data_IF_421005544563
#
_entry.id   IF_421005544563
#
_cell.length_a   1.000
_cell.length_b   1.000
_cell.length_c   1.000
_cell.angle_alpha   90.00
_cell.angle_beta   90.00
_cell.angle_gamma   90.00
#
_symmetry.space_group_name_H-M   'P 1'
#
loop_
_entity.id
_entity.type
_entity.pdbx_description
1 polymer ?
#
# COMPACT_ATOMS: atom_id res chain seq x y z
N UNK A 1 8.34 9.95 82.16
CA UNK A 1 8.75 9.18 81.31
C UNK A 1 7.95 8.63 79.79
N UNK A 2 7.35 9.47 79.04
CA UNK A 2 6.13 9.52 78.52
C UNK A 2 6.62 9.15 76.88
N UNK A 3 6.90 7.72 76.42
CA UNK A 3 7.37 7.64 74.95
C UNK A 3 5.95 7.89 73.98
N UNK A 4 6.33 9.00 73.35
CA UNK A 4 4.65 9.46 72.32
C UNK A 4 5.27 8.88 71.16
N UNK A 5 4.20 7.54 70.87
CA UNK A 5 4.44 7.16 69.40
C UNK A 5 3.40 8.15 68.31
N UNK A 6 4.70 8.39 67.22
CA UNK A 6 3.81 9.23 65.99
C UNK A 6 3.65 8.05 65.29
N UNK A 7 2.34 7.76 64.78
CA UNK A 7 1.91 7.13 63.83
C UNK A 7 2.28 8.03 62.63
N UNK A 8 2.95 7.47 61.43
CA UNK A 8 3.19 7.97 59.62
C UNK A 8 1.72 7.54 59.01
N UNK A 9 0.96 8.42 58.51
CA UNK A 9 -0.46 8.18 57.67
C UNK A 9 0.42 7.80 56.41
N UNK A 10 0.60 6.77 55.55
CA UNK A 10 1.10 6.72 54.42
C UNK A 10 0.11 7.57 53.38
N UNK A 11 -0.20 8.34 52.53
CA UNK A 11 -0.45 8.82 51.43
C UNK A 11 -0.08 8.41 50.37
N UNK A 12 -1.26 7.31 49.46
CA UNK A 12 -0.83 7.03 48.00
C UNK A 12 -0.96 7.84 47.15
N UNK A 13 -0.15 8.29 46.42
CA UNK A 13 -0.97 8.86 45.16
C UNK A 13 -1.55 8.25 44.87
N UNK A 14 -3.27 9.06 44.52
CA UNK A 14 -3.67 8.36 43.16
C UNK A 14 -3.60 8.86 42.01
N UNK A 15 -2.02 8.27 41.26
CA UNK A 15 -2.29 8.33 40.06
C UNK A 15 -3.52 8.10 38.76
N UNK A 16 -4.05 10.01 39.02
CA UNK A 16 -5.02 9.99 37.55
C UNK A 16 -4.70 9.52 36.41
N UNK A 17 -4.81 8.36 35.93
CA UNK A 17 -4.59 7.64 34.26
C UNK A 17 -5.18 8.33 33.66
N UNK A 18 -5.00 9.77 32.75
CA UNK A 18 -5.74 10.45 31.84
C UNK A 18 -5.75 9.53 30.69
N UNK A 19 -7.09 8.24 30.46
CA UNK A 19 -6.94 7.36 29.19
C UNK A 19 -7.36 8.94 27.91
N UNK A 20 -6.60 9.33 27.40
CA UNK A 20 -7.00 9.72 25.93
C UNK A 20 -7.09 8.82 25.01
N UNK A 21 -8.60 9.05 25.05
CA UNK A 21 -9.27 8.60 24.10
C UNK A 21 -9.97 8.94 22.90
N UNK A 22 -8.55 8.89 21.94
CA UNK A 22 -8.99 9.48 20.43
C UNK A 22 -9.67 8.72 20.13
N UNK A 23 -10.82 9.58 19.80
CA UNK A 23 -12.02 9.40 19.20
C UNK A 23 -11.87 9.67 17.74
N UNK A 24 -11.45 7.88 17.12
CA UNK A 24 -11.54 8.02 15.48
C UNK A 24 -12.66 8.36 15.38
N UNK A 25 -12.60 9.64 14.42
CA UNK A 25 -13.64 10.07 13.83
C UNK A 25 -13.79 9.22 12.66
N UNK A 26 -15.20 9.02 12.44
CA UNK A 26 -15.66 8.02 11.59
C UNK A 26 -15.80 8.38 10.52
N UNK A 27 -15.11 7.38 9.18
CA UNK A 27 -14.92 7.46 7.96
C UNK A 27 -16.49 8.33 7.48
N UNK A 28 -16.76 9.04 6.68
CA UNK A 28 -17.90 9.55 5.79
C UNK A 28 -18.07 8.50 4.77
N UNK A 29 -19.64 7.75 5.02
CA UNK A 29 -20.11 6.55 4.07
C UNK A 29 -20.01 6.61 2.92
N UNK A 30 -20.16 8.13 2.36
CA UNK A 30 -20.37 8.55 1.01
C UNK A 30 -19.43 8.36 0.54
N UNK A 31 -18.11 8.91 1.35
CA UNK A 31 -16.39 8.33 0.40
C UNK A 31 -16.75 6.77 -0.02
N UNK A 32 -16.61 6.24 0.96
CA UNK A 32 -16.45 4.58 0.91
C UNK A 32 -17.89 4.04 -0.10
N UNK A 33 -18.80 4.77 -1.14
CA UNK A 33 -19.43 4.05 -1.68
C UNK A 33 -19.44 4.34 -3.22
N UNK A 34 -18.31 5.18 -3.27
CA UNK A 34 -17.23 5.13 -4.68
C UNK A 34 -16.68 3.74 -4.72
N UNK A 35 -15.73 3.12 -3.97
CA UNK A 35 -15.16 1.49 -3.65
C UNK A 35 -16.14 0.79 -3.63
N UNK A 36 -17.33 0.64 -3.90
CA UNK A 36 -18.58 -0.34 -3.54
C UNK A 36 -18.87 -1.40 -5.01
N UNK A 37 -18.77 -2.63 -4.25
CA UNK A 37 -18.60 -3.45 -5.24
C UNK A 37 -19.39 -4.97 -4.57
N UNK A 38 -20.00 -5.40 -5.86
CA UNK A 38 -20.72 -7.20 -5.02
C UNK A 38 -19.33 -7.97 -4.96
N UNK A 39 -19.43 -8.23 -3.58
CA UNK A 39 -18.28 -9.16 -3.08
C UNK A 39 -18.87 -10.92 -3.07
N UNK A 40 -19.71 -11.04 -3.47
CA UNK A 40 -20.69 -12.39 -3.28
C UNK A 40 -20.67 -12.57 -4.88
N UNK A 41 -20.14 -11.89 -6.18
CA UNK A 41 -19.96 -11.91 -7.53
C UNK A 41 -19.24 -13.27 -7.57
N UNK A 42 -19.22 -14.15 -8.68
CA UNK A 42 -18.05 -14.69 -9.01
C UNK A 42 -16.72 -14.15 -8.92
N UNK A 43 -15.51 -14.81 -8.52
CA UNK A 43 -14.07 -14.43 -8.89
C UNK A 43 -14.18 -15.31 -9.97
N UNK A 44 -14.29 -15.75 -10.70
CA UNK A 44 -14.37 -15.69 -12.37
C UNK A 44 -12.77 -16.09 -12.36
N UNK A 45 -12.16 -17.23 -12.04
CA UNK A 45 -10.09 -17.41 -11.97
C UNK A 45 -10.09 -18.29 -13.25
N UNK A 46 -8.99 -17.44 -14.49
CA UNK A 46 -8.86 -18.51 -15.22
C UNK A 46 -7.51 -18.63 -14.67
N UNK A 47 -7.16 -19.98 -15.33
CA UNK A 47 -6.16 -19.94 -14.99
C UNK A 47 -5.19 -19.93 -16.73
N UNK A 48 -4.01 -18.92 -16.98
CA UNK A 48 -3.24 -19.06 -17.95
C UNK A 48 -2.19 -19.82 -18.25
N UNK A 49 -1.58 -20.47 -17.31
CA UNK A 49 -0.16 -20.73 -16.69
C UNK A 49 -0.17 -21.31 -15.91
N UNK A 50 1.78 -22.45 -15.48
CA UNK A 50 1.81 -22.52 -14.83
C UNK A 50 3.21 -22.40 -14.60
N UNK A 51 4.42 -22.35 -14.11
CA UNK A 51 6.28 -21.88 -13.71
C UNK A 51 6.37 -22.82 -12.15
N UNK A 52 7.38 -23.75 -12.58
CA UNK A 52 7.44 -24.40 -11.24
C UNK A 52 9.06 -23.98 -11.34
N UNK A 53 8.90 -23.79 -10.18
CA UNK A 53 10.44 -22.88 -9.25
C UNK A 53 11.05 -24.28 -8.00
N UNK A 54 11.97 -23.57 -7.66
CA UNK A 54 12.76 -24.67 -6.57
C UNK A 54 11.78 -24.39 -5.58
N UNK A 55 11.50 -23.67 -4.80
CA UNK A 55 10.93 -23.42 -3.90
C UNK A 55 9.20 -22.41 -3.57
N UNK A 56 8.80 -22.69 -5.40
CA UNK A 56 7.34 -21.71 -5.53
C UNK A 56 6.57 -22.85 -6.65
N UNK A 57 5.52 -22.45 -6.41
CA UNK A 57 4.54 -22.58 -8.18
C UNK A 57 4.22 -20.98 -8.17
N UNK A 58 4.52 -20.69 -10.04
CA UNK A 58 3.92 -19.39 -9.56
C UNK A 58 2.56 -19.56 -10.84
N UNK A 59 1.43 -19.57 -10.58
CA UNK A 59 0.10 -19.60 -11.55
C UNK A 59 0.43 -18.38 -12.03
N UNK A 60 -0.03 -18.29 -13.62
CA UNK A 60 -0.38 -17.09 -14.33
C UNK A 60 -1.86 -16.88 -14.58
N UNK A 61 -2.93 -15.94 -14.02
CA UNK A 61 -4.08 -16.27 -14.18
C UNK A 61 -4.54 -15.06 -13.95
N UNK A 62 -6.04 -14.99 -14.65
CA UNK A 62 -6.95 -14.05 -14.30
C UNK A 62 -7.83 -14.24 -13.31
N UNK A 63 -8.74 -12.74 -13.05
CA UNK A 63 -9.25 -12.54 -12.11
C UNK A 63 -10.82 -11.86 -12.36
N UNK A 64 -11.76 -11.93 -12.05
CA UNK A 64 -12.95 -10.37 -12.65
C UNK A 64 -12.75 -9.60 -11.88
N UNK A 65 -12.20 -8.28 -12.91
CA UNK A 65 -12.65 -7.56 -11.97
C UNK A 65 -13.98 -6.58 -11.89
N UNK A 66 -14.40 -6.02 -10.45
CA UNK A 66 -15.58 -5.87 -9.84
C UNK A 66 -16.13 -4.54 -10.97
N UNK A 67 -15.47 -4.08 -11.84
CA UNK A 67 -15.57 -2.48 -12.46
C UNK A 67 -15.52 -3.08 -13.55
N UNK A 68 -15.90 -4.37 -14.67
CA UNK A 68 -15.76 -4.84 -15.61
C UNK A 68 -13.88 -5.12 -15.87
N UNK A 69 -14.13 -5.87 -17.07
CA UNK A 69 -13.16 -6.93 -17.73
C UNK A 69 -12.13 -7.77 -16.99
N UNK A 70 -11.12 -8.06 -16.72
CA UNK A 70 -10.50 -8.85 -16.26
C UNK A 70 -8.90 -8.57 -15.70
N UNK A 71 -8.39 -9.03 -14.54
CA UNK A 71 -7.22 -8.60 -13.85
C UNK A 71 -6.19 -9.63 -14.00
N UNK A 72 -4.87 -9.71 -15.11
CA UNK A 72 -4.32 -10.63 -15.19
C UNK A 72 -3.55 -10.81 -13.76
N UNK A 73 -2.65 -11.75 -13.29
CA UNK A 73 -2.08 -11.60 -12.01
C UNK A 73 -1.16 -12.86 -11.98
N UNK A 74 -0.45 -12.70 -11.07
CA UNK A 74 0.65 -13.88 -10.94
C UNK A 74 0.17 -14.41 -9.49
N UNK A 75 -0.52 -15.42 -9.10
CA UNK A 75 -0.29 -15.76 -7.52
C UNK A 75 1.11 -17.28 -7.34
N UNK A 76 1.45 -16.60 -6.61
CA UNK A 76 3.16 -17.18 -6.24
C UNK A 76 2.93 -17.77 -5.02
N UNK A 77 2.48 -19.35 -4.77
CA UNK A 77 2.34 -20.41 -4.04
C UNK A 77 3.39 -20.86 -3.48
N UNK A 78 3.89 -21.20 -1.98
CA UNK A 78 5.19 -21.56 -1.76
C UNK A 78 4.79 -23.63 -1.83
N UNK A 79 5.59 -23.75 -1.30
CA UNK A 79 5.67 -25.66 -1.47
C UNK A 79 5.55 -25.78 0.44
N UNK A 80 4.69 -27.02 0.74
CA UNK A 80 4.24 -27.16 1.84
C UNK A 80 2.87 -27.20 2.06
N UNK A 81 2.14 -27.06 3.33
CA UNK A 81 0.87 -27.03 4.22
C UNK A 81 0.97 -26.03 4.61
N UNK A 82 -0.11 -24.69 4.55
CA UNK A 82 -0.84 -23.96 4.52
C UNK A 82 -1.52 -23.96 6.54
N UNK A 83 -1.70 -23.08 7.33
CA UNK A 83 -2.04 -21.90 6.51
C UNK A 83 -0.77 -20.47 6.52
N UNK A 84 -0.61 -20.12 5.32
CA UNK A 84 0.11 -19.25 4.65
C UNK A 84 -0.06 -17.81 5.23
N UNK A 85 0.75 -16.91 5.72
CA UNK A 85 0.49 -15.41 5.49
C UNK A 85 0.52 -15.10 4.22
N UNK A 86 -0.53 -13.97 3.71
CA UNK A 86 -0.55 -13.40 2.03
C UNK A 86 -0.24 -12.15 2.22
N UNK A 87 0.63 -11.62 0.58
CA UNK A 87 0.92 -10.11 0.13
C UNK A 87 0.11 -9.89 -1.16
N UNK A 88 -0.36 -9.12 -1.23
CA UNK A 88 -1.41 -8.23 -2.50
C UNK A 88 -0.04 -7.65 -2.96
N UNK A 89 0.57 -7.45 -4.24
CA UNK A 89 1.43 -6.28 -4.69
C UNK A 89 1.02 -5.69 -5.87
N UNK A 90 1.35 -4.67 -5.74
CA UNK A 90 1.04 -3.62 -6.43
C UNK A 90 2.21 -2.53 -7.13
N UNK A 91 2.46 -3.03 -8.85
CA UNK A 91 3.24 -2.84 -8.74
C UNK A 91 3.63 -0.97 -9.52
N UNK A 92 5.06 -0.27 -10.12
CA UNK A 92 4.82 1.20 -10.32
C UNK A 92 3.76 1.46 -11.74
N UNK A 93 3.93 2.63 -11.72
CA UNK A 93 3.82 3.19 -13.46
C UNK A 93 5.42 4.40 -13.78
N UNK A 94 6.23 3.71 -14.20
CA UNK A 94 7.00 4.20 -14.82
C UNK A 94 7.27 4.29 -16.50
N UNK A 95 7.31 5.74 -17.07
CA UNK A 95 7.00 5.46 -18.83
C UNK A 95 8.46 4.81 -19.02
N UNK A 96 8.39 3.29 -20.16
CA UNK A 96 9.85 3.04 -20.46
C UNK A 96 9.69 1.89 -19.78
N UNK A 97 9.65 2.00 -18.61
CA UNK A 97 10.04 0.57 -17.78
C UNK A 97 8.93 -0.80 -18.35
N UNK A 98 10.28 -1.89 -18.51
CA UNK A 98 9.11 -2.94 -18.87
C UNK A 98 8.94 -3.95 -17.72
N UNK A 99 8.76 -3.17 -16.41
CA UNK A 99 8.89 -3.53 -14.90
C UNK A 99 7.48 -2.81 -14.60
N UNK A 100 6.23 -2.34 -15.05
CA UNK A 100 5.21 -1.54 -14.69
C UNK A 100 4.13 -2.18 -15.10
N UNK A 101 4.50 -3.26 -14.46
CA UNK A 101 3.22 -4.67 -14.47
C UNK A 101 3.39 -5.84 -13.38
N UNK A 102 3.15 -6.59 -13.41
CA UNK A 102 2.66 -7.82 -11.97
C UNK A 102 4.12 -7.86 -12.03
N UNK A 103 5.10 -7.94 -12.81
CA UNK A 103 6.44 -8.85 -12.90
C UNK A 103 7.11 -7.80 -11.98
N UNK A 104 7.20 -6.58 -11.43
CA UNK A 104 8.09 -5.77 -10.77
C UNK A 104 8.41 -6.43 -9.53
N UNK A 105 7.21 -7.23 -8.58
CA UNK A 105 8.11 -7.85 -7.54
C UNK A 105 7.98 -9.37 -7.48
N UNK A 106 8.06 -9.47 -9.16
CA UNK A 106 8.00 -11.12 -8.85
C UNK A 106 9.21 -12.32 -8.30
N UNK A 107 10.26 -11.80 -8.43
CA UNK A 107 11.45 -12.11 -7.84
C UNK A 107 11.60 -12.30 -6.49
N UNK A 108 10.87 -11.14 -5.85
CA UNK A 108 10.91 -11.10 -4.16
C UNK A 108 9.39 -12.51 -3.85
N UNK A 109 8.55 -11.89 -5.18
CA UNK A 109 7.62 -13.12 -4.49
C UNK A 109 8.27 -13.98 -4.22
N UNK A 110 9.15 -14.79 -5.12
CA UNK A 110 9.46 -16.39 -5.42
C UNK A 110 10.52 -16.49 -3.81
N UNK A 111 11.48 -15.21 -3.45
CA UNK A 111 12.31 -15.49 -2.70
C UNK A 111 11.67 -15.60 -1.27
N UNK A 112 10.34 -14.87 -1.11
CA UNK A 112 9.87 -14.74 0.71
C UNK A 112 8.87 -15.76 0.26
N UNK A 113 8.74 -17.04 -0.58
CA UNK A 113 7.99 -17.82 -0.69
C UNK A 113 8.60 -18.82 0.32
N UNK A 114 9.07 -19.51 0.68
CA UNK A 114 10.02 -20.06 1.24
C UNK A 114 9.80 -19.74 2.94
N UNK A 115 9.56 -18.35 3.03
CA UNK A 115 9.22 -17.98 4.30
C UNK A 115 7.95 -18.46 4.85
N UNK A 116 7.26 -18.62 3.83
CA UNK A 116 5.56 -18.73 4.39
C UNK A 116 4.38 -18.11 3.93
N UNK A 117 4.70 -17.08 2.62
CA UNK A 117 4.04 -16.44 2.26
C UNK A 117 3.12 -16.77 0.82
N UNK A 118 2.11 -16.83 0.37
CA UNK A 118 1.48 -16.29 -1.04
C UNK A 118 1.22 -14.81 -1.28
N UNK A 119 1.83 -14.86 -2.36
CA UNK A 119 1.92 -13.45 -2.82
C UNK A 119 1.04 -13.47 -4.38
N UNK A 120 0.39 -12.40 -4.32
CA UNK A 120 -0.44 -12.37 -5.23
C UNK A 120 0.13 -10.70 -6.34
N UNK A 121 0.31 -10.95 -7.64
CA UNK A 121 0.67 -10.05 -7.65
C UNK A 121 0.32 -9.57 -9.07
N UNK A 122 -0.69 -8.10 -9.43
CA UNK A 122 -1.72 -7.78 -10.48
C UNK A 122 -1.17 -6.71 -11.19
N UNK A 123 -1.61 -6.99 -12.87
CA UNK A 123 -1.69 -5.85 -13.00
C UNK A 123 -2.83 -4.87 -12.97
N UNK A 124 -2.13 -3.36 -12.64
CA UNK A 124 -3.25 -2.49 -12.41
C UNK A 124 -3.92 -2.35 -13.50
N UNK A 125 -4.78 -1.29 -13.61
CA UNK A 125 -5.14 -0.76 -15.19
C UNK A 125 -4.46 -0.28 -16.17
N UNK A 126 -3.18 0.48 -15.48
CA UNK A 126 -2.23 1.01 -16.46
C UNK A 126 -1.20 0.12 -16.56
N UNK A 127 -1.40 -1.09 -16.37
CA UNK A 127 -0.68 -2.25 -17.19
C UNK A 127 -1.62 -2.91 -18.50
N UNK A 128 -2.81 -2.56 -18.33
CA UNK A 128 -3.79 -3.76 -19.39
C UNK A 128 -3.99 -2.61 -20.23
N UNK A 129 -4.18 -3.24 -21.46
CA UNK A 129 -4.51 -2.88 -23.48
C UNK A 129 -5.82 -2.27 -22.74
N UNK A 130 -5.33 -0.98 -24.08
CA UNK A 130 -6.59 0.30 -23.79
C UNK A 130 -6.03 0.80 -22.84
N UNK A 131 -5.29 0.76 -22.25
CA UNK A 131 -5.31 2.25 -21.06
C UNK A 131 -4.97 3.32 -21.64
N UNK A 132 -5.33 4.54 -21.24
CA UNK A 132 -5.43 5.53 -22.17
C UNK A 132 -4.42 6.58 -20.90
N UNK A 133 -3.28 7.04 -21.22
CA UNK A 133 -2.56 7.85 -20.37
C UNK A 133 -2.89 9.30 -20.88
N UNK A 134 -4.04 9.88 -19.95
CA UNK A 134 -4.13 11.65 -20.35
C UNK A 134 -3.25 12.50 -20.00
N UNK A 135 -2.61 13.24 -20.75
CA UNK A 135 -1.15 13.88 -20.35
C UNK A 135 -2.55 15.38 -19.87
N UNK A 136 -3.68 15.53 -20.27
CA UNK A 136 -4.46 16.69 -19.80
C UNK A 136 -4.64 17.10 -18.25
N UNK A 137 -4.82 18.04 -17.78
CA UNK A 137 -5.02 17.96 -16.45
C UNK A 137 -6.54 18.34 -16.13
N UNK A 138 -6.80 17.69 -14.97
CA UNK A 138 -7.61 17.55 -14.21
C UNK A 138 -8.58 16.47 -14.88
N UNK A 139 -8.03 15.43 -15.11
CA UNK A 139 -8.36 14.35 -16.15
C UNK A 139 -9.32 13.21 -15.23
N UNK A 140 -11.23 13.55 -15.37
CA UNK A 140 -11.89 12.56 -14.45
C UNK A 140 -11.59 11.05 -15.21
N UNK A 141 -10.79 10.72 -16.17
CA UNK A 141 -10.38 9.22 -16.38
C UNK A 141 -9.53 8.52 -15.71
N UNK A 142 -8.77 9.32 -14.77
CA UNK A 142 -7.57 8.99 -13.75
C UNK A 142 -8.37 9.19 -12.33
N UNK A 143 -9.56 9.62 -11.97
CA UNK A 143 -10.38 8.74 -10.85
C UNK A 143 -11.27 7.96 -11.24
N UNK A 144 -11.72 7.62 -12.40
CA UNK A 144 -12.16 6.52 -12.56
C UNK A 144 -11.39 4.97 -12.71
N UNK A 145 -10.21 5.37 -13.05
CA UNK A 145 -8.97 4.55 -13.46
C UNK A 145 -8.55 3.91 -11.44
N UNK A 146 -8.33 4.65 -10.98
CA UNK A 146 -8.05 4.92 -9.43
C UNK A 146 -8.96 4.05 -8.71
N UNK A 147 -10.48 4.71 -9.05
CA UNK A 147 -11.64 3.67 -8.46
C UNK A 147 -11.28 2.25 -8.53
N UNK A 148 -11.31 2.08 -10.09
CA UNK A 148 -10.93 0.38 -10.61
C UNK A 148 -9.98 -0.29 -9.82
N UNK A 149 -8.90 0.73 -9.88
CA UNK A 149 -7.52 0.27 -9.48
C UNK A 149 -7.52 -0.72 -7.78
N UNK A 150 -8.65 0.32 -6.83
CA UNK A 150 -8.38 -0.06 -5.57
C UNK A 150 -9.44 -1.10 -5.43
N UNK A 151 -10.92 -1.19 -6.50
CA UNK A 151 -11.39 -2.07 -6.17
C UNK A 151 -11.38 -3.31 -6.89
N UNK A 152 -9.93 -3.62 -7.79
CA UNK A 152 -9.09 -4.89 -8.25
C UNK A 152 -8.62 -5.28 -7.29
N UNK A 153 -7.98 -4.57 -6.32
CA UNK A 153 -6.86 -4.84 -4.99
C UNK A 153 -8.28 -5.60 -4.36
N UNK A 154 -9.23 -5.40 -4.13
CA UNK A 154 -10.04 -5.32 -2.79
C UNK A 154 -10.31 -6.87 -3.28
N UNK A 155 -10.73 -7.28 -4.84
CA UNK A 155 -11.08 -8.18 -5.22
C UNK A 155 -10.12 -9.24 -5.34
N UNK A 156 -8.65 -8.56 -5.06
CA UNK A 156 -7.23 -9.37 -4.92
C UNK A 156 -7.27 -10.20 -3.50
N UNK A 157 -7.96 -9.23 -2.78
CA UNK A 157 -7.94 -9.86 -1.36
C UNK A 157 -9.14 -10.63 -0.96
N UNK A 158 -10.07 -10.67 -2.05
CA UNK A 158 -11.20 -11.63 -1.40
C UNK A 158 -10.96 -13.03 -2.36
N UNK A 159 -10.12 -13.01 -3.14
CA UNK A 159 -9.33 -14.14 -3.92
C UNK A 159 -8.65 -14.79 -2.46
N UNK A 160 -7.40 -13.65 -2.49
CA UNK A 160 -6.95 -14.54 -1.35
C UNK A 160 -7.12 -15.03 0.04
N UNK A 161 -8.27 -14.70 0.37
CA UNK A 161 -9.23 -14.63 1.82
C UNK A 161 -9.93 -16.09 1.48
N UNK A 162 -10.33 -16.14 0.30
CA UNK A 162 -11.21 -17.49 -0.28
C UNK A 162 -10.55 -18.79 -0.12
N UNK A 163 -9.11 -18.62 -0.30
CA UNK A 163 -8.34 -19.64 0.17
C UNK A 163 -8.20 -20.29 1.13
N UNK A 164 -8.37 -21.51 1.38
CA UNK A 164 -8.04 -22.60 2.97
C UNK A 164 -6.71 -23.03 3.01
N UNK A 165 -5.89 -22.45 2.41
CA UNK A 165 -4.13 -22.39 2.65
C UNK A 165 -3.36 -20.65 3.10
N UNK A 166 -4.50 -19.85 3.02
CA UNK A 166 -4.37 -18.58 3.43
C UNK A 166 -4.75 -18.24 4.82
N UNK A 167 -4.01 -17.74 5.78
CA UNK A 167 -4.38 -17.51 7.23
C UNK A 167 -4.58 -15.65 7.13
N UNK A 168 -5.39 -15.88 7.07
CA UNK A 168 -6.55 -13.95 7.12
C UNK A 168 -6.31 -13.31 7.72
N UNK A 169 -5.89 -13.29 8.93
CA UNK A 169 -5.44 -12.53 10.14
C UNK A 169 -3.54 -11.84 9.88
N UNK A 170 -3.37 -12.40 8.61
CA UNK A 170 -1.49 -12.36 8.33
C UNK A 170 -1.85 -11.53 6.85
N UNK A 171 -2.54 -11.01 6.04
CA UNK A 171 -2.51 -10.43 4.84
C UNK A 171 -2.00 -8.95 5.19
N UNK A 172 -0.86 -9.12 4.09
CA UNK A 172 -0.53 -7.21 3.50
C UNK A 172 -0.59 -6.63 2.60
N UNK A 173 -0.29 -5.56 2.31
CA UNK A 173 -0.50 -4.79 0.87
C UNK A 173 0.98 -4.27 1.07
N UNK A 174 1.64 -4.29 -0.40
CA UNK A 174 2.98 -3.26 -0.77
C UNK A 174 2.48 -3.18 -1.82
N UNK A 175 2.94 -1.87 -2.37
CA UNK A 175 2.32 -0.91 -3.66
C UNK A 175 3.65 0.27 -3.56
N UNK A 176 4.16 0.32 -5.03
CA UNK A 176 4.94 1.33 -5.39
C UNK A 176 4.25 2.52 -6.05
N UNK A 177 4.46 3.42 -5.65
CA UNK A 177 4.42 4.65 -6.64
C UNK A 177 2.37 4.46 -6.99
N UNK A 178 2.17 5.15 -8.10
CA UNK A 178 0.46 4.60 -8.33
C UNK A 178 0.17 3.64 -7.53
N UNK A 179 0.32 2.49 -7.26
CA UNK A 179 -0.19 1.39 -6.60
C UNK A 179 0.30 1.38 -4.91
N UNK A 180 1.24 2.68 -4.97
CA UNK A 180 1.09 2.55 -3.03
C UNK A 180 0.14 3.92 -2.59
N UNK A 181 -0.23 4.71 -3.82
CA UNK A 181 -1.61 5.56 -4.18
C UNK A 181 -2.60 5.00 -3.39
N UNK A 182 -3.03 4.13 -4.57
CA UNK A 182 -3.92 2.36 -4.25
C UNK A 182 -3.80 2.27 -2.77
N UNK A 183 -2.57 1.79 -2.06
CA UNK A 183 -2.84 1.03 -1.09
C UNK A 183 -3.35 2.11 0.24
N UNK A 184 -3.10 3.73 0.21
CA UNK A 184 -3.35 4.64 1.26
C UNK A 184 -5.32 4.38 1.06
N UNK A 185 -5.93 4.46 -0.20
CA UNK A 185 -6.85 4.08 -0.50
C UNK A 185 -7.37 2.79 0.39
N UNK A 186 -6.98 1.42 0.41
CA UNK A 186 -6.95 0.31 0.92
C UNK A 186 -7.05 0.50 2.11
N UNK A 187 -6.00 1.27 2.94
CA UNK A 187 -5.79 1.03 4.36
C UNK A 187 -7.02 1.63 4.89
N UNK A 188 -7.65 2.62 4.60
CA UNK A 188 -9.15 2.88 5.30
C UNK A 188 -10.16 1.98 4.76
N UNK A 189 -9.94 1.64 3.60
CA UNK A 189 -11.07 0.68 2.71
C UNK A 189 -11.28 -0.44 3.66
N UNK A 190 -10.34 -1.51 3.60
CA UNK A 190 -10.43 -2.54 3.59
C UNK A 190 -9.51 -3.54 4.95
N UNK A 191 -10.09 -3.38 5.98
CA UNK A 191 -9.17 -3.84 7.56
C UNK A 191 -9.04 -5.46 7.48
N UNK A 192 -9.15 -6.11 6.36
CA UNK A 192 -8.30 -7.64 6.31
C UNK A 192 -7.12 -7.17 6.11
N UNK A 193 -6.81 -6.10 5.26
CA UNK A 193 -5.00 -5.78 5.30
C UNK A 193 -4.88 -5.34 6.53
N UNK A 194 -3.54 -6.14 7.45
CA UNK A 194 -3.14 -5.80 8.61
C UNK A 194 -1.44 -5.58 8.33
N UNK A 195 -0.81 -4.81 7.65
CA UNK A 195 0.27 -4.64 7.03
C UNK A 195 0.42 -3.56 5.67
N UNK A 196 0.97 -2.49 5.62
CA UNK A 196 1.14 -1.83 4.57
C UNK A 196 2.62 -1.57 4.52
N UNK A 197 3.05 -1.64 3.13
CA UNK A 197 4.70 -0.70 2.50
C UNK A 197 4.13 0.10 1.55
N UNK A 198 3.73 1.10 1.58
CA UNK A 198 3.83 2.08 0.52
C UNK A 198 5.41 2.56 0.24
N UNK A 199 5.33 2.88 -0.90
CA UNK A 199 6.88 2.55 -1.72
C UNK A 199 6.58 4.07 -2.87
N UNK A 200 7.16 5.15 -2.69
CA UNK A 200 7.56 6.45 -3.13
C UNK A 200 6.43 6.98 -4.00
N UNK A 201 5.17 6.98 -3.28
CA UNK A 201 3.81 7.02 -4.10
C UNK A 201 3.48 8.44 -3.25
N UNK A 202 2.66 8.05 -1.75
CA UNK A 202 1.19 8.81 -1.40
C UNK A 202 1.67 10.04 -0.99
N UNK A 203 0.40 11.18 -0.95
CA UNK A 203 0.46 12.36 -0.92
C UNK A 203 -0.90 12.68 -0.07
N UNK A 204 -1.01 13.67 0.87
CA UNK A 204 -2.55 14.21 0.83
C UNK A 204 -2.31 15.18 0.03
N UNK A 205 -3.50 15.63 -0.49
CA UNK A 205 -3.97 16.75 -0.94
C UNK A 205 -3.63 17.77 -0.33
N UNK A 206 -3.74 17.92 0.98
CA UNK A 206 -3.31 19.23 2.24
C UNK A 206 -1.94 19.50 2.41
N UNK A 207 -1.20 18.01 1.79
CA UNK A 207 0.46 18.49 2.01
C UNK A 207 0.70 19.29 0.35
N UNK A 208 0.04 18.22 -0.89
CA UNK A 208 0.22 18.79 -1.97
C UNK A 208 -0.05 20.21 -2.35
N UNK A 209 -1.31 20.92 -1.74
CA UNK A 209 -1.86 22.05 -2.07
C UNK A 209 -0.77 23.04 -1.66
N UNK A 210 0.14 22.95 -0.40
CA UNK A 210 1.16 23.82 -0.24
C UNK A 210 2.36 24.24 -0.74
N UNK A 211 2.72 23.03 -1.83
CA UNK A 211 3.64 23.35 -2.47
C UNK A 211 3.74 24.66 -3.53
N UNK A 212 5.09 24.35 -4.12
CA UNK A 212 5.46 25.95 -5.25
C UNK A 212 4.66 24.67 -6.38
N UNK A 213 4.88 23.99 -6.71
CA UNK A 213 4.33 22.82 -7.89
C UNK A 213 3.04 23.15 -8.48
N UNK A 214 2.26 22.70 -7.17
CA UNK A 214 0.53 22.52 -7.06
C UNK A 214 0.17 23.87 -7.24
N UNK A 215 0.83 24.96 -6.57
CA UNK A 215 0.61 26.49 -6.82
C UNK A 215 0.92 26.60 -8.36
N UNK A 216 1.88 26.59 -8.89
CA UNK A 216 2.17 26.80 -10.17
C UNK A 216 1.19 26.06 -11.47
N UNK A 217 1.14 24.96 -10.77
CA UNK A 217 -0.09 23.88 -11.58
C UNK A 217 -1.53 24.58 -11.36
N UNK A 218 -1.80 25.32 -10.66
CA UNK A 218 -3.25 25.79 -10.01
C UNK A 218 -3.45 26.79 -10.79
N UNK A 219 -2.17 28.07 -11.18
CA UNK A 219 -2.10 29.10 -12.30
C UNK A 219 -2.23 28.54 -13.23
N UNK A 220 -1.52 27.31 -13.98
CA UNK A 220 -1.89 27.15 -15.01
C UNK A 220 -2.78 26.72 -15.99
N UNK A 221 -3.25 25.90 -15.43
CA UNK A 221 -4.76 25.15 -15.29
C UNK A 221 -6.45 26.32 -15.07
N UNK A 222 -6.01 27.86 -14.31
CA UNK A 222 -6.71 28.21 -14.05
C UNK A 222 -7.24 28.11 -13.04
N UNK A 223 -7.24 28.88 -12.14
CA UNK A 223 -7.48 28.73 -10.47
C UNK A 223 -8.68 28.23 -10.14
N UNK A 224 -10.19 28.99 -10.88
CA UNK A 224 -11.75 28.50 -10.60
C UNK A 224 -11.42 27.16 -11.23
N UNK A 225 -11.13 26.83 -12.01
CA UNK A 225 -11.36 25.24 -12.96
C UNK A 225 -10.64 24.36 -11.88
N UNK A 226 -9.55 24.42 -11.53
CA UNK A 226 -8.44 23.75 -10.31
C UNK A 226 -9.62 23.26 -9.39
N UNK A 227 -10.03 24.89 -8.80
CA UNK A 227 -10.75 25.01 -7.37
C UNK A 227 -12.43 24.06 -7.47
N UNK A 228 -12.70 23.88 -8.46
CA UNK A 228 -13.75 23.44 -8.80
C UNK A 228 -13.72 21.69 -9.19
N UNK A 229 -12.56 21.36 -9.58
CA UNK A 229 -12.20 20.03 -9.79
C UNK A 229 -11.82 19.35 -8.50
N UNK A 230 -10.93 20.18 -8.11
CA UNK A 230 -10.55 19.61 -6.27
C UNK A 230 -12.06 20.03 -5.13
N UNK A 231 -13.00 20.00 -5.33
CA UNK A 231 -14.11 20.39 -4.60
C UNK A 231 -14.69 19.07 -5.28
N UNK A 232 -14.91 18.87 -6.43
CA UNK A 232 -15.46 17.99 -6.66
C UNK A 232 -15.26 16.15 -6.71
N UNK A 233 -13.89 16.37 -6.82
CA UNK A 233 -13.30 15.12 -6.14
C UNK A 233 -11.96 15.10 -4.95
N UNK A 234 -12.70 15.74 -3.97
CA UNK A 234 -12.08 15.91 -2.46
C UNK A 234 -12.20 14.33 -2.19
N UNK A 235 -13.04 13.13 -2.60
CA UNK A 235 -13.38 12.53 -1.50
C UNK A 235 -11.82 11.62 -2.22
N UNK A 236 -11.00 12.09 -3.17
CA UNK A 236 -10.14 11.19 -3.28
C UNK A 236 -8.58 11.83 -3.05
N UNK A 237 -8.91 12.14 -1.91
CA UNK A 237 -7.80 12.75 -1.06
C UNK A 237 -7.44 11.54 -0.21
N UNK A 238 -5.78 10.64 -0.50
CA UNK A 238 -5.51 9.56 0.40
C UNK A 238 -5.50 9.78 2.18
N UNK A 239 -5.07 11.36 2.08
CA UNK A 239 -4.74 11.17 3.70
C UNK A 239 -5.95 11.06 4.45
N UNK A 240 -7.16 11.62 3.98
CA UNK A 240 -8.93 10.64 4.50
C UNK A 240 -8.76 9.89 4.80
N UNK A 241 -7.90 8.48 4.13
CA UNK A 241 -8.16 6.88 4.45
C UNK A 241 -7.17 6.78 4.84
N UNK A 242 -5.82 7.09 5.03
CA UNK A 242 -4.85 6.32 5.86
C UNK A 242 -4.67 6.97 7.27
N UNK A 243 -5.38 7.96 7.56
CA UNK A 243 -5.74 8.49 8.50
C UNK A 243 -6.82 7.48 9.07
N UNK A 244 -7.50 6.16 9.04
CA UNK A 244 -8.04 5.34 9.49
C UNK A 244 -7.76 3.71 8.99
N UNK A 245 -6.47 4.16 8.58
CA UNK A 245 -5.62 3.14 8.99
C UNK A 245 -5.62 1.71 9.47
N UNK A 246 -5.35 2.54 11.26
CA UNK A 246 -5.64 1.77 11.99
C UNK A 246 -6.32 0.43 12.57
N UNK A 247 -6.15 -0.52 12.79
CA UNK A 247 -5.12 -1.03 13.68
C UNK A 247 -3.83 -1.49 12.37
N UNK A 248 -4.11 -1.63 11.29
CA UNK A 248 -2.94 -1.79 10.69
C UNK A 248 -1.57 -1.17 10.67
N UNK A 249 -0.41 -1.54 10.33
CA UNK A 249 0.61 -0.82 10.84
C UNK A 249 0.79 -0.67 8.55
N UNK A 250 1.72 1.00 8.94
CA UNK A 250 1.92 1.35 7.45
C UNK A 250 3.14 1.88 7.69
N UNK A 251 4.13 0.90 6.73
CA UNK A 251 5.17 1.30 6.80
C UNK A 251 5.36 2.25 5.22
N UNK A 252 6.02 4.03 5.68
CA UNK A 252 6.77 4.44 4.53
C UNK A 252 7.89 4.41 3.83
N UNK A 253 8.25 4.23 2.51
CA UNK A 253 9.60 4.32 1.86
C UNK A 253 9.84 4.98 0.95
N UNK A 254 10.66 6.13 1.21
CA UNK A 254 10.98 7.30 0.18
C UNK A 254 12.19 7.60 -0.07
N UNK A 255 12.57 7.85 -1.90
CA UNK A 255 13.96 8.36 -1.69
C UNK A 255 14.03 9.50 -1.62
N UNK A 256 15.17 9.99 -1.04
CA UNK A 256 15.68 11.62 -1.03
C UNK A 256 16.27 12.19 -2.10
N UNK A 257 16.31 10.99 -3.21
CA UNK A 257 16.32 12.31 -4.72
C UNK A 257 15.29 11.87 -5.35
N UNK A 258 14.14 11.59 -4.60
CA UNK A 258 12.81 12.02 -5.72
C UNK A 258 12.41 13.51 -6.23
N UNK A 259 12.44 13.65 -7.13
CA UNK A 259 11.83 14.84 -8.30
C UNK A 259 10.24 15.33 -7.60
N UNK A 260 9.60 14.39 -7.42
CA UNK A 260 8.42 14.91 -6.78
C UNK A 260 7.68 14.82 -5.51
N UNK A 261 8.46 14.02 -5.18
CA UNK A 261 8.51 13.83 -3.33
C UNK A 261 9.60 14.10 -2.44
N UNK A 262 9.90 15.29 -1.82
CA UNK A 262 11.09 15.65 -0.75
C UNK A 262 10.80 15.25 0.26
N UNK A 263 11.83 14.85 1.30
CA UNK A 263 11.93 14.28 2.35
C UNK A 263 10.76 14.83 3.50
N UNK A 264 10.70 16.15 3.55
CA UNK A 264 10.00 17.36 4.46
C UNK A 264 8.69 16.91 3.91
N UNK A 265 7.67 16.99 2.50
CA UNK A 265 6.62 16.34 2.47
C UNK A 265 6.30 14.92 2.67
N UNK A 266 7.81 13.92 2.85
CA UNK A 266 6.66 12.71 3.20
C UNK A 266 7.03 12.53 4.58
N UNK A 267 7.21 13.63 5.42
CA UNK A 267 7.49 13.57 6.91
C UNK A 267 5.96 14.29 7.18
N UNK A 268 5.78 15.44 6.67
CA UNK A 268 4.22 16.21 6.54
C UNK A 268 3.15 14.89 6.25
N UNK A 269 3.60 14.12 5.54
CA UNK A 269 2.88 13.10 4.91
C UNK A 269 1.90 11.92 6.25
N UNK A 270 3.29 11.30 6.66
CA UNK A 270 3.28 10.88 7.66
C UNK A 270 2.55 11.34 9.33
N UNK A 271 2.83 12.52 9.13
CA UNK A 271 1.83 13.33 10.24
C UNK A 271 0.33 12.88 9.68
N UNK A 272 -0.13 12.99 8.86
CA UNK A 272 -1.72 12.29 8.48
C UNK A 272 -1.75 10.71 8.74
N UNK A 273 -0.89 10.09 8.53
CA UNK A 273 -1.03 8.48 8.97
C UNK A 273 -1.41 7.97 9.93
N UNK A 274 -2.41 7.14 10.33
CA UNK A 274 -2.99 6.85 11.88
C UNK A 274 -1.82 5.89 12.43
N UNK A 275 -1.73 5.49 13.47
CA UNK A 275 -0.61 4.36 14.48
C UNK A 275 -1.10 3.65 14.55
N UNK A 276 -0.24 2.22 14.20
CA UNK A 276 0.85 2.44 13.84
C UNK A 276 1.53 2.45 13.17
N UNK A 277 2.71 3.23 12.49
CA UNK A 277 3.37 3.96 11.27
C UNK A 277 4.62 4.35 10.94
N UNK A 278 5.30 4.13 10.31
CA UNK A 278 6.95 4.39 9.79
C UNK A 278 7.45 4.40 8.92
N UNK A 279 8.28 5.87 8.71
CA UNK A 279 9.13 6.12 7.73
C UNK A 279 10.63 6.30 7.46
N UNK A 280 10.92 5.66 6.63
CA UNK A 280 12.42 5.42 5.94
C UNK A 280 12.25 6.18 5.12
N UNK A 281 13.38 7.18 5.01
CA UNK A 281 13.99 7.78 4.08
C UNK A 281 15.35 7.02 3.30
N UNK A 282 15.40 6.81 2.25
CA UNK A 282 16.91 6.56 1.57
C UNK A 282 17.55 7.04 0.86
N UNK A 283 19.07 7.15 0.38
CA UNK A 283 19.57 7.95 -0.59
C UNK A 283 19.60 7.13 -1.97
N UNK A 284 17.88 7.23 -2.59
CA UNK A 284 17.78 6.62 -3.83
C UNK A 284 16.84 7.35 -4.29
N UNK A 285 16.61 7.53 -5.85
CA UNK A 285 15.35 7.55 -6.40
C UNK A 285 14.20 7.19 -6.39
N UNK A 286 13.31 6.98 -7.56
CA UNK A 286 11.95 6.63 -7.33
C UNK A 286 11.62 5.49 -7.76
N UNK A 287 12.73 4.28 -8.03
CA UNK A 287 12.62 3.33 -7.77
C UNK A 287 13.08 2.20 -6.59
N UNK A 288 13.69 3.70 -5.48
CA UNK A 288 14.79 3.00 -4.70
C UNK A 288 15.78 2.00 -4.65
N UNK A 289 15.99 1.66 -3.48
CA UNK A 289 17.19 0.74 -3.99
C UNK A 289 17.23 -0.66 -2.97
N UNK A 290 18.34 -1.34 -2.56
CA UNK A 290 18.31 -2.64 -2.11
C UNK A 290 18.60 -2.65 -0.77
N UNK A 291 18.64 -1.12 0.05
CA UNK A 291 18.45 -1.11 1.27
C UNK A 291 17.37 -1.06 1.96
N UNK A 292 16.37 -0.16 0.72
CA UNK A 292 15.01 0.10 1.28
C UNK A 292 14.29 -1.85 0.70
N UNK A 293 14.72 -2.62 0.03
CA UNK A 293 14.06 -4.06 -0.10
C UNK A 293 14.76 -4.64 1.04
N UNK A 294 15.81 -4.50 1.11
CA UNK A 294 16.42 -5.34 2.83
C UNK A 294 15.32 -5.22 3.60
N UNK A 295 15.14 -3.69 3.84
CA UNK A 295 14.32 -3.10 4.99
C UNK A 295 12.68 -3.31 5.39
N UNK A 296 12.06 -3.38 4.15
CA UNK A 296 10.65 -4.05 3.77
C UNK A 296 10.73 -5.11 3.92
N UNK A 297 11.49 -6.26 3.75
CA UNK A 297 11.89 -7.62 3.89
C UNK A 297 11.46 -7.98 5.14
N UNK A 298 12.59 -7.34 6.22
CA UNK A 298 12.56 -7.59 7.53
C UNK A 298 11.09 -7.02 7.91
N UNK A 299 10.61 -5.78 7.71
CA UNK A 299 9.42 -5.61 8.29
C UNK A 299 8.19 -6.31 7.79
N UNK A 300 8.37 -7.29 6.74
CA UNK A 300 7.31 -7.78 6.32
C UNK A 300 7.41 -9.52 6.82
N UNK A 301 8.61 -9.75 7.45
CA UNK A 301 9.16 -11.11 7.95
C UNK A 301 8.83 -10.91 9.67
N UNK A 302 8.73 -9.45 10.19
CA UNK A 302 8.67 -9.45 11.39
C UNK A 302 6.74 -9.50 11.77
N UNK A 303 6.41 -8.64 10.74
CA UNK A 303 4.72 -8.03 11.28
C UNK A 303 3.73 -9.19 10.28
N UNK A 304 4.22 -10.17 9.75
CA UNK A 304 3.73 -11.24 8.99
C UNK A 304 4.26 -13.00 10.23
N UNK A 305 5.14 -12.42 10.78
CA UNK A 305 5.39 -13.37 11.42
C UNK A 305 5.92 -14.82 10.55
N UNK A 306 6.79 -14.09 9.45
CA UNK A 306 7.37 -15.43 8.42
C UNK A 306 8.67 -16.17 8.92
N UNK A 307 8.73 -17.37 8.64
CA UNK A 307 10.05 -17.57 8.99
C UNK A 307 11.42 -16.81 8.60
N UNK A 308 12.32 -16.58 8.88
CA UNK A 308 13.20 -15.82 8.25
C UNK A 308 14.13 -16.86 7.00
N UNK A 309 14.25 -15.03 5.91
CA UNK A 309 15.46 -15.57 5.28
C UNK A 309 16.79 -14.81 4.89
N UNK A 310 17.58 -15.60 4.62
CA UNK A 310 18.68 -15.61 4.28
C UNK A 310 19.29 -13.85 3.58
N UNK A 311 19.96 -13.24 4.35
CA UNK A 311 21.01 -12.26 3.55
C UNK A 311 21.35 -12.38 2.31
N UNK A 312 21.91 -13.64 2.10
CA UNK A 312 22.30 -13.87 0.55
C UNK A 312 21.11 -14.43 -0.47
N UNK A 313 19.68 -14.57 -0.33
CA UNK A 313 18.99 -14.76 -0.67
C UNK A 313 18.31 -12.97 -1.05
N UNK A 314 17.78 -12.21 0.27
CA UNK A 314 17.69 -10.79 -0.18
C UNK A 314 18.76 -10.49 -1.23
N UNK A 315 19.58 -10.20 -0.66
CA UNK A 315 21.07 -9.71 -1.74
C UNK A 315 20.73 -10.27 -3.35
N UNK A 316 20.47 -11.59 -3.64
CA UNK A 316 20.10 -12.05 -4.75
C UNK A 316 19.55 -11.32 -5.48
N UNK A 317 17.86 -10.73 -5.25
CA UNK A 317 16.95 -10.26 -5.75
C UNK A 317 17.27 -8.65 -6.34
N UNK A 318 17.05 -9.03 -7.81
CA UNK A 318 17.49 -8.09 -8.69
C UNK A 318 16.97 -6.60 -8.45
N UNK A 319 17.87 -5.86 -8.37
CA UNK A 319 17.31 -3.97 -8.09
C UNK A 319 16.75 -3.58 -9.50
N UNK A 320 15.28 -2.64 -8.96
CA UNK A 320 14.44 -2.17 -10.09
C UNK A 320 15.62 -1.21 -11.16
N UNK A 321 15.59 -1.63 -12.29
CA UNK A 321 16.25 -0.85 -12.81
C UNK A 321 15.03 0.22 -13.22
N UNK A 322 15.45 1.87 -13.09
CA UNK A 322 14.60 2.90 -13.21
C UNK A 322 15.46 3.64 -14.22
N UNK A 323 14.85 3.31 -15.75
CA UNK A 323 14.95 3.55 -17.42
C UNK A 323 14.67 5.56 -16.76
N UNK A 324 15.64 6.17 -17.80
CA UNK A 324 15.74 7.91 -17.27
C UNK A 324 14.02 8.24 -17.91
N UNK A 325 14.07 9.93 -17.72
CA UNK A 325 12.47 10.07 -17.64
C UNK A 325 12.47 10.53 -19.50
N UNK A 326 11.40 9.95 -20.27
CA UNK A 326 11.15 10.80 -20.94
C UNK A 326 11.24 12.41 -21.50
N UNK A 327 11.95 12.80 -22.22
CA UNK A 327 12.59 13.75 -22.69
C UNK A 327 11.12 14.60 -22.93
#
# INVERSE_FOLDING_TARGET
>A
MGIVRRTLRNVLPIGILVLCASFARAQDPEMLRHFDYDRKAPLGIKHIGVQRRAQAVVYDLTYASPKGGVVPAYLVVPKGRGPFAAIVWGHWYWENSSMRNRREFLDEAIALAPAGVISLLTDGPIARPGYVSSKQPLNEQQVVNMVQAVVDMRRGVDLLAARRDVDRKRIAYVGHSYNAEVGAFLSGLDKRLKVFVLMAGPMSDEVNLRSKEFQNYRQKVGPEKFDAYMAKYSWTDMGKYVSHAAPAFVFLQYGSQEKFLNADRAREYLAVVSEPKELKIYDAEHALNAEARRDRIHFLIEQLKLKPISAAVVASIPNLYQPPDPK
#
